data_IF_262633758091
#
_entry.id   IF_262633758091
#
_cell.length_a   1.000
_cell.length_b   1.000
_cell.length_c   1.000
_cell.angle_alpha   90.00
_cell.angle_beta   90.00
_cell.angle_gamma   90.00
#
_symmetry.space_group_name_H-M   'P 1'
#
loop_
_entity.id
_entity.type
_entity.pdbx_description
1 polymer ?
#
# COMPACT_ATOMS: atom_id res chain seq x y z
N UNK A 1 -13.41 6.48 -20.50
CA UNK A 1 -12.53 7.17 -20.43
C UNK A 1 -11.73 7.51 -19.25
N UNK A 2 -9.89 7.41 -19.78
CA UNK A 2 -9.36 7.03 -18.92
C UNK A 2 -9.26 7.80 -17.81
N UNK A 3 -9.62 9.15 -17.87
CA UNK A 3 -9.53 9.62 -16.26
C UNK A 3 -10.95 9.38 -15.95
N UNK A 4 -11.53 9.02 -16.12
CA UNK A 4 -13.05 8.71 -15.51
C UNK A 4 -12.96 7.73 -14.83
N UNK A 5 -11.96 6.64 -15.64
CA UNK A 5 -12.18 5.09 -15.21
C UNK A 5 -10.98 5.46 -13.79
N UNK A 6 -9.90 6.26 -13.63
CA UNK A 6 -8.90 6.42 -12.89
C UNK A 6 -9.74 7.00 -11.72
N UNK A 7 -10.61 7.76 -11.86
CA UNK A 7 -11.49 8.55 -10.48
C UNK A 7 -12.51 7.30 -10.07
N UNK A 8 -13.19 6.09 -11.24
CA UNK A 8 -13.96 5.35 -10.42
C UNK A 8 -13.16 4.13 -9.75
N UNK A 9 -11.84 3.86 -10.14
CA UNK A 9 -10.69 3.04 -9.67
C UNK A 9 -10.39 3.34 -7.77
N UNK A 10 -10.03 4.99 -8.30
CA UNK A 10 -10.11 4.98 -6.76
C UNK A 10 -10.71 5.28 -6.09
N UNK A 11 -12.26 5.37 -6.42
CA UNK A 11 -13.41 5.42 -5.46
C UNK A 11 -13.60 4.31 -4.60
N UNK A 12 -13.38 2.82 -5.81
CA UNK A 12 -13.84 1.65 -5.28
C UNK A 12 -12.49 1.52 -4.49
N UNK A 13 -11.53 1.39 -4.44
CA UNK A 13 -10.41 1.06 -4.02
C UNK A 13 -10.03 1.55 -2.70
N UNK A 14 -10.88 3.05 -2.14
CA UNK A 14 -10.64 3.63 -0.80
C UNK A 14 -12.36 2.92 -0.23
N UNK A 15 -13.24 2.72 -1.18
CA UNK A 15 -14.64 2.28 -0.44
C UNK A 15 -14.44 0.71 -0.23
N UNK A 16 -14.34 -0.04 -1.08
CA UNK A 16 -13.94 -1.48 -0.78
C UNK A 16 -12.93 -2.39 -0.70
N UNK A 17 -11.71 -1.68 -0.67
CA UNK A 17 -10.19 -2.28 -0.39
C UNK A 17 -9.45 -1.55 0.37
N UNK A 18 -9.91 -0.73 1.41
CA UNK A 18 -9.01 -0.20 2.30
C UNK A 18 -9.61 -1.05 3.49
N UNK A 19 -8.48 -1.18 4.51
CA UNK A 19 -8.26 -1.51 6.07
C UNK A 19 -7.60 -0.63 6.52
N UNK A 20 -8.27 -0.58 8.03
CA UNK A 20 -7.46 0.33 8.46
C UNK A 20 -7.18 -0.81 9.83
N UNK A 21 -5.99 -0.40 10.53
CA UNK A 21 -5.28 -1.19 11.49
C UNK A 21 -5.18 -0.01 12.15
N UNK A 22 -6.05 0.22 13.49
CA UNK A 22 -5.84 1.40 14.19
C UNK A 22 -4.88 0.88 15.58
N UNK A 23 -4.64 -0.75 15.86
CA UNK A 23 -3.26 -0.86 16.75
C UNK A 23 -2.03 -0.65 16.09
N UNK A 24 -1.92 -0.60 14.76
CA UNK A 24 -0.87 -0.37 14.20
C UNK A 24 -0.62 1.40 13.56
N UNK A 25 -1.64 2.10 13.87
CA UNK A 25 -1.85 3.46 13.13
C UNK A 25 -1.42 3.50 11.69
N UNK A 26 -1.93 1.99 10.96
CA UNK A 26 -1.45 1.80 9.69
C UNK A 26 -2.84 1.27 8.70
N UNK A 27 -3.01 1.99 7.80
CA UNK A 27 -3.54 1.68 6.31
C UNK A 27 -3.24 0.50 5.54
N UNK A 28 -3.76 -0.33 4.58
CA UNK A 28 -3.61 -0.99 3.51
C UNK A 28 -4.52 -1.07 2.36
N UNK A 29 -4.19 -0.71 1.74
CA UNK A 29 -5.18 -0.99 0.23
C UNK A 29 -4.84 -1.90 -0.68
N UNK A 30 -5.37 -3.00 -0.89
CA UNK A 30 -4.63 -4.01 -2.24
C UNK A 30 -5.87 -3.78 -3.34
N UNK A 31 -5.49 -4.02 -4.37
CA UNK A 31 -5.64 -3.92 -5.78
C UNK A 31 -5.19 -5.07 -6.56
N UNK A 32 -5.89 -6.21 -6.69
CA UNK A 32 -5.89 -7.50 -7.39
C UNK A 32 -5.74 -6.93 -8.88
N UNK A 33 -5.48 -7.87 -9.62
CA UNK A 33 -4.95 -8.06 -11.24
C UNK A 33 -6.35 -7.52 -11.77
N UNK A 34 -7.64 -8.61 -11.55
CA UNK A 34 -9.12 -8.72 -11.71
C UNK A 34 -10.06 -6.90 -11.83
N UNK A 35 -9.29 -6.57 -10.36
CA UNK A 35 -9.85 -5.22 -9.88
C UNK A 35 -9.18 -3.98 -11.20
N UNK A 36 -8.44 -4.44 -11.30
CA UNK A 36 -7.23 -3.40 -12.31
C UNK A 36 -8.25 -3.72 -13.78
N UNK A 37 -8.58 -4.92 -14.04
CA UNK A 37 -8.75 -5.36 -15.37
C UNK A 37 -10.00 -4.73 -15.28
N UNK A 38 -11.06 -4.62 -14.44
CA UNK A 38 -12.65 -4.44 -14.02
C UNK A 38 -12.55 -2.62 -14.50
N UNK A 39 -11.44 -1.77 -14.21
CA UNK A 39 -11.30 -0.10 -14.02
C UNK A 39 -10.23 -0.17 -15.66
N UNK A 40 -10.34 -0.98 -16.39
CA UNK A 40 -9.26 -0.58 -17.70
C UNK A 40 -8.09 -0.16 -17.03
N UNK A 41 -7.48 -0.40 -15.92
CA UNK A 41 -6.05 0.38 -15.53
C UNK A 41 -4.80 0.57 -16.67
N UNK A 42 -5.23 1.57 -16.76
CA UNK A 42 -3.40 2.13 -16.98
C UNK A 42 -2.54 2.66 -16.17
N UNK A 43 -1.34 2.47 -16.74
CA UNK A 43 0.15 2.98 -16.24
C UNK A 43 -0.31 4.36 -15.23
N UNK A 44 0.05 4.29 -14.40
CA UNK A 44 -0.43 5.53 -13.28
C UNK A 44 -1.44 6.06 -12.80
N UNK A 45 -2.70 5.30 -13.21
CA UNK A 45 -3.44 5.27 -12.61
C UNK A 45 -3.82 5.06 -11.11
N UNK A 46 -2.91 4.18 -10.54
CA UNK A 46 -2.53 4.06 -8.99
C UNK A 46 -1.97 5.20 -8.15
N UNK A 47 -0.99 5.76 -9.43
CA UNK A 47 -0.33 6.57 -8.52
C UNK A 47 -1.25 7.80 -7.50
N UNK A 48 -0.68 8.01 -6.67
CA UNK A 48 -1.03 8.80 -5.58
C UNK A 48 -2.38 8.50 -4.60
N UNK A 49 -2.65 6.69 -5.05
CA UNK A 49 -4.22 6.32 -3.82
C UNK A 49 -3.27 5.98 -2.66
N UNK A 50 -1.81 5.65 -3.01
CA UNK A 50 -1.31 5.69 -1.44
C UNK A 50 -1.16 6.42 -0.34
N UNK A 51 -1.40 7.87 -0.68
CA UNK A 51 -1.72 9.30 0.00
C UNK A 51 -2.65 9.19 1.11
N UNK A 52 -3.76 8.53 0.29
CA UNK A 52 -5.19 9.18 0.53
C UNK A 52 -5.17 8.79 2.03
N UNK A 53 -5.01 7.41 2.71
CA UNK A 53 -5.22 6.58 4.03
C UNK A 53 -4.42 7.96 4.97
N UNK A 54 -3.53 8.48 4.81
CA UNK A 54 -3.08 9.27 5.62
C UNK A 54 -3.38 11.07 6.26
N UNK A 55 -4.37 11.28 5.32
CA UNK A 55 -5.55 11.97 5.36
C UNK A 55 -6.37 11.69 6.76
N UNK A 56 -6.19 10.21 7.38
CA UNK A 56 -6.58 10.07 8.54
C UNK A 56 -6.44 10.76 9.38
N UNK A 57 -6.36 11.06 10.36
CA UNK A 57 -5.35 11.64 11.84
C UNK A 57 -4.14 10.88 12.15
N UNK A 58 -4.96 9.96 12.89
CA UNK A 58 -3.85 8.68 13.37
C UNK A 58 -3.05 8.04 12.42
N UNK A 59 -3.38 7.73 11.42
CA UNK A 59 -2.41 6.94 10.55
C UNK A 59 -0.96 7.40 10.03
N UNK A 60 -0.12 6.77 10.49
CA UNK A 60 1.18 7.01 10.53
C UNK A 60 1.76 6.87 9.06
N UNK A 61 1.07 5.33 8.77
CA UNK A 61 1.83 4.56 7.53
C UNK A 61 0.14 4.17 7.25
N UNK A 62 0.77 4.41 5.32
CA UNK A 62 -0.37 3.54 4.59
C UNK A 62 0.63 3.18 3.35
N UNK A 63 -0.31 1.68 2.82
CA UNK A 63 0.71 0.82 2.08
C UNK A 63 -0.29 0.71 1.01
N UNK A 64 0.20 0.68 -0.45
CA UNK A 64 -0.93 0.04 -1.24
C UNK A 64 0.07 -1.18 -2.18
N UNK A 65 -0.85 -2.11 -2.43
CA UNK A 65 -0.08 -3.72 -2.52
C UNK A 65 -0.76 -3.84 -3.90
N UNK A 66 -0.48 -4.34 -5.09
CA UNK A 66 -1.30 -4.41 -6.07
C UNK A 66 -0.32 -5.55 -7.16
N UNK A 67 -1.06 -6.30 -7.55
CA UNK A 67 -0.78 -7.48 -8.04
C UNK A 67 -0.70 -7.02 -9.63
N UNK A 68 0.45 -7.33 -9.94
CA UNK A 68 0.87 -7.07 -11.65
C UNK A 68 1.40 -8.58 -12.34
N UNK A 69 1.58 -8.37 -13.38
CA UNK A 69 1.58 -9.61 -13.87
C UNK A 69 3.06 -10.46 -13.15
N UNK A 70 3.06 -11.27 -12.74
CA UNK A 70 3.64 -12.26 -11.55
C UNK A 70 4.67 -11.23 -10.81
N UNK A 71 3.86 -10.59 -10.34
CA UNK A 71 4.20 -10.07 -9.08
C UNK A 71 3.59 -9.30 -7.92
N UNK A 72 3.84 -8.64 -6.78
CA UNK A 72 3.34 -7.79 -6.13
C UNK A 72 4.13 -6.77 -6.30
N UNK A 73 3.60 -5.50 -6.41
CA UNK A 73 4.33 -4.38 -6.26
C UNK A 73 3.22 -3.54 -4.75
N UNK A 74 4.59 -2.97 -3.93
CA UNK A 74 3.98 -2.43 -3.12
C UNK A 74 4.67 -0.86 -2.83
N UNK A 75 4.27 0.10 -2.36
CA UNK A 75 4.00 1.52 -2.24
C UNK A 75 4.00 1.66 -0.58
N UNK A 76 4.88 2.35 -0.46
CA UNK A 76 4.57 2.55 1.29
C UNK A 76 4.79 4.28 1.03
N UNK A 77 4.01 4.70 2.48
CA UNK A 77 4.16 6.10 2.64
C UNK A 77 3.83 6.58 4.34
N UNK A 78 4.52 7.77 4.70
CA UNK A 78 4.41 7.44 6.47
C UNK A 78 4.72 8.92 6.72
N UNK A 79 4.26 9.38 7.45
CA UNK A 79 5.02 10.81 8.08
C UNK A 79 5.49 10.72 9.02
N UNK A 80 5.91 11.60 9.65
CA UNK A 80 6.97 12.21 10.51
C UNK A 80 8.12 11.13 10.15
N UNK A 81 8.61 10.67 11.34
CA UNK A 81 10.04 9.62 11.59
C UNK A 81 10.39 8.89 11.19
N UNK A 82 8.45 7.84 11.33
CA UNK A 82 9.11 6.74 10.43
C UNK A 82 9.08 6.32 9.09
N UNK A 83 10.59 5.54 9.14
CA UNK A 83 11.00 5.23 7.69
C UNK A 83 10.73 3.86 7.08
N UNK A 84 10.01 4.74 6.09
CA UNK A 84 9.04 3.48 5.22
C UNK A 84 10.35 2.56 4.48
N UNK A 85 11.94 3.58 4.05
CA UNK A 85 12.84 3.49 3.23
C UNK A 85 13.07 1.83 4.10
N UNK A 86 13.40 2.23 5.74
CA UNK A 86 13.94 0.91 6.27
C UNK A 86 12.94 -0.50 6.26
N UNK A 87 12.12 -0.38 6.81
CA UNK A 87 11.06 -1.12 6.35
C UNK A 87 11.12 -2.44 4.66
N UNK A 88 10.95 -1.44 3.57
CA UNK A 88 11.11 -2.03 2.28
C UNK A 88 12.12 -2.20 2.33
N UNK A 89 13.36 -2.40 2.84
CA UNK A 89 14.28 -2.72 2.32
C UNK A 89 14.64 -4.06 3.49
N UNK A 90 14.22 -4.14 4.30
CA UNK A 90 14.41 -5.17 5.53
C UNK A 90 13.45 -6.50 4.90
N UNK A 91 12.30 -5.87 4.51
CA UNK A 91 11.07 -7.04 4.36
C UNK A 91 10.65 -7.39 2.82
N UNK A 92 10.60 -6.13 2.52
CA UNK A 92 10.57 -6.34 0.68
C UNK A 92 11.06 -6.08 -0.24
N UNK A 93 12.14 -5.74 -0.49
CA UNK A 93 13.26 -6.29 -1.64
C UNK A 93 13.34 -4.52 -2.35
N UNK A 94 13.16 -3.60 -1.17
CA UNK A 94 13.15 -2.42 -1.86
C UNK A 94 13.96 -1.25 -1.22
N UNK A 95 13.00 -0.13 -1.09
CA UNK A 95 13.47 0.97 -0.99
C UNK A 95 13.23 2.05 -1.34
N UNK A 96 13.62 2.84 -0.51
CA UNK A 96 13.49 4.60 -1.27
C UNK A 96 13.82 5.68 -0.52
N UNK A 97 12.63 6.99 -0.17
CA UNK A 97 12.94 7.58 1.01
C UNK A 97 12.57 7.76 2.44
N UNK A 98 12.66 8.02 3.36
CA UNK A 98 12.11 8.21 4.86
C UNK A 98 10.78 8.28 4.56
N UNK A 99 9.83 9.11 3.39
CA UNK A 99 8.63 8.76 4.24
C UNK A 99 8.02 8.43 2.42
N UNK A 100 8.78 8.11 1.65
CA UNK A 100 8.15 7.29 0.43
C UNK A 100 9.50 5.99 0.07
N UNK A 101 8.64 4.84 -0.31
CA UNK A 101 9.21 3.83 -0.58
C UNK A 101 8.37 2.74 -1.39
N UNK A 102 8.89 2.16 -2.00
CA UNK A 102 8.46 1.09 -2.93
C UNK A 102 9.40 -0.44 -2.71
N UNK A 103 8.02 -1.57 -3.05
CA UNK A 103 8.60 -2.95 -2.69
C UNK A 103 8.31 -3.69 -3.91
N UNK A 104 8.64 -4.94 -3.88
CA UNK A 104 8.34 -6.07 -4.85
C UNK A 104 8.35 -7.43 -4.56
N UNK A 105 7.77 -8.36 -4.39
CA UNK A 105 7.58 -9.26 -4.07
C UNK A 105 7.06 -10.47 -5.45
N UNK A 106 8.13 -11.27 -5.33
CA UNK A 106 7.91 -12.45 -6.83
C UNK A 106 7.32 -13.93 -5.89
N UNK A 107 6.59 -14.65 -7.13
CA UNK A 107 6.32 -16.09 -6.32
C UNK A 107 5.03 -16.21 -5.15
N UNK A 108 4.27 -14.94 -5.08
CA UNK A 108 3.47 -15.21 -4.12
C UNK A 108 2.42 -14.27 -4.83
N UNK A 109 1.54 -15.15 -3.60
CA UNK A 109 -0.29 -14.19 -4.17
C UNK A 109 -0.41 -12.86 -3.79
N UNK A 110 -1.13 -12.58 -4.29
CA UNK A 110 -1.59 -11.12 -3.44
C UNK A 110 -1.92 -11.15 -1.78
N UNK A 111 -2.47 -12.49 -1.57
CA UNK A 111 -3.24 -12.96 -0.32
C UNK A 111 -1.37 -12.95 0.79
N UNK A 112 -0.78 -13.98 0.39
CA UNK A 112 0.10 -13.83 0.49
C UNK A 112 0.90 -12.78 1.34
N UNK A 113 1.07 -11.69 0.11
CA UNK A 113 1.90 -10.49 0.27
C UNK A 113 0.95 -9.77 1.29
N UNK A 114 -0.18 -9.68 1.66
CA UNK A 114 -0.93 -8.72 2.57
C UNK A 114 -0.78 -9.53 3.85
N UNK A 115 -0.52 -10.82 4.34
CA UNK A 115 -0.35 -11.68 4.79
C UNK A 115 0.93 -11.31 5.85
N UNK A 116 2.05 -11.51 4.86
CA UNK A 116 3.48 -10.96 5.20
C UNK A 116 3.49 -9.53 5.40
N UNK A 117 2.51 -8.53 5.17
CA UNK A 117 2.52 -7.11 5.65
C UNK A 117 2.53 -7.24 6.85
N UNK A 118 1.13 -7.80 7.35
CA UNK A 118 0.48 -8.03 9.35
C UNK A 118 1.17 -8.84 10.03
N UNK A 119 2.32 -9.96 8.80
CA UNK A 119 3.00 -9.99 10.19
C UNK A 119 3.99 -9.46 10.30
N UNK A 120 4.67 -8.27 9.58
CA UNK A 120 5.81 -7.99 10.49
C UNK A 120 5.16 -6.37 11.38
N UNK A 121 4.17 -6.18 11.33
CA UNK A 121 3.54 -5.24 11.92
C UNK A 121 4.10 -5.26 13.10
N UNK A 122 3.83 -5.97 14.13
CA UNK A 122 3.81 -6.29 15.46
C UNK A 122 5.74 -5.71 15.80
N UNK A 123 6.19 -6.21 14.99
CA UNK A 123 7.84 -5.34 14.95
C UNK A 123 7.79 -3.98 14.82
N UNK A 124 6.89 -2.77 14.35
CA UNK A 124 7.17 -1.31 14.46
C UNK A 124 5.81 -0.73 15.32
N UNK A 125 4.97 -1.58 15.69
CA UNK A 125 3.52 -1.48 16.76
C UNK A 125 4.69 -0.09 17.77
N UNK A 126 5.42 -0.41 18.32
CA UNK A 126 5.78 0.92 19.48
C UNK A 126 6.73 2.12 18.66
N UNK A 127 6.89 2.14 17.05
CA UNK A 127 7.66 3.17 16.81
C UNK A 127 6.07 4.07 16.29
N UNK A 128 4.85 3.03 15.91
CA UNK A 128 3.69 3.72 15.08
C UNK A 128 3.22 3.76 15.95
N UNK A 129 2.96 3.91 17.35
CA UNK A 129 1.99 4.07 17.82
C UNK A 129 2.58 5.49 18.96
N UNK A 130 3.59 5.81 18.93
CA UNK A 130 4.37 6.89 19.62
C UNK A 130 3.73 8.05 19.95
#
# INVERSE_FOLDING_TARGET
>A
NSSENRLRLLGFLIKDRMTVLNEYNTAYIYASKSDLEDYKYQVGDTEGVVNYPLSISNIKMSVLITERQGAIRLSFRSKGTFSVNDLAKKHFNGGGHLNAAGGTLTNCTLEQAIDKLLSILPEYQEMLTE
#
